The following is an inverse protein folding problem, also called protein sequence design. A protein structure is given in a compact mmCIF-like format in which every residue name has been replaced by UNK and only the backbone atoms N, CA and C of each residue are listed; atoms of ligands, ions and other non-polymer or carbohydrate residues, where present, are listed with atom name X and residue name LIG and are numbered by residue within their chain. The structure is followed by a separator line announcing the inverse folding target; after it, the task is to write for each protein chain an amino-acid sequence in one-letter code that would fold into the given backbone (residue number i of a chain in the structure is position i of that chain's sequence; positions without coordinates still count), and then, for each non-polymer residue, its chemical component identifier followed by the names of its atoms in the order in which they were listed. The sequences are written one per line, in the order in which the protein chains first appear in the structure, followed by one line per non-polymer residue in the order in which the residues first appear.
data_IF_261401004634
#
_entry.id   IF_261401004634
#
_cell.length_a   1.000
_cell.length_b   1.000
_cell.length_c   1.000
_cell.angle_alpha   90.00
_cell.angle_beta   90.00
_cell.angle_gamma   90.00
#
_symmetry.space_group_name_H-M   'P 1'
#
loop_
_entity.id
_entity.type
_entity.pdbx_description
1 polymer ?
#
# COMPACT_ATOMS: atom_id res chain seq x y z
N UNK A 1 34.86 -12.60 -51.31
CA UNK A 1 34.41 -11.88 -50.41
C UNK A 1 33.22 -11.54 -50.31
N UNK A 2 32.41 -13.05 -49.59
CA UNK A 2 30.96 -12.60 -49.49
C UNK A 2 30.96 -12.15 -48.09
N UNK A 3 30.12 -11.20 -47.47
CA UNK A 3 29.75 -10.79 -46.48
C UNK A 3 28.23 -11.28 -46.40
N UNK A 4 28.19 -12.16 -45.24
CA UNK A 4 27.25 -12.66 -44.69
C UNK A 4 26.71 -11.56 -43.19
N UNK A 5 25.95 -10.71 -43.75
CA UNK A 5 24.72 -10.16 -42.70
C UNK A 5 24.15 -11.03 -42.23
N UNK A 6 24.21 -11.51 -41.08
CA UNK A 6 23.10 -12.16 -40.49
C UNK A 6 21.92 -11.01 -40.07
N UNK A 7 21.18 -11.15 -40.35
CA UNK A 7 19.32 -10.27 -40.15
C UNK A 7 18.97 -11.28 -39.55
N UNK A 8 18.85 -10.97 -38.30
CA UNK A 8 18.04 -11.49 -36.72
C UNK A 8 16.65 -11.26 -37.24
N UNK A 9 15.79 -11.36 -38.13
CA UNK A 9 14.40 -11.16 -38.26
C UNK A 9 13.67 -12.10 -36.99
N UNK A 10 13.75 -10.56 -36.00
CA UNK A 10 12.97 -11.38 -35.03
C UNK A 10 11.28 -10.89 -35.19
N UNK A 11 10.65 -12.58 -35.42
CA UNK A 11 9.56 -12.87 -35.57
C UNK A 11 8.52 -11.79 -34.78
N UNK A 12 7.92 -11.38 -35.58
CA UNK A 12 6.72 -10.32 -34.86
C UNK A 12 5.68 -10.87 -34.56
N UNK A 13 5.66 -12.79 -34.44
CA UNK A 13 4.54 -13.35 -33.86
C UNK A 13 4.84 -13.58 -32.30
N UNK A 14 6.34 -13.41 -32.03
CA UNK A 14 6.33 -13.52 -30.63
C UNK A 14 5.98 -12.68 -29.61
N UNK A 15 6.13 -11.47 -30.19
CA UNK A 15 5.38 -10.61 -29.26
C UNK A 15 4.18 -10.62 -28.87
N UNK A 16 2.93 -11.48 -29.18
CA UNK A 16 1.93 -10.89 -29.30
C UNK A 16 0.78 -11.77 -28.31
N UNK A 17 1.08 -12.58 -27.21
CA UNK A 17 0.71 -13.43 -26.45
C UNK A 17 1.33 -13.69 -25.08
N UNK A 18 2.02 -12.26 -24.08
CA UNK A 18 2.64 -11.94 -22.84
C UNK A 18 1.36 -11.70 -22.20
N UNK A 19 0.24 -12.13 -21.64
CA UNK A 19 -0.69 -12.32 -20.60
C UNK A 19 -0.38 -11.11 -19.52
N UNK A 20 -0.68 -9.77 -19.30
CA UNK A 20 0.08 -8.95 -18.67
C UNK A 20 -0.14 -9.29 -16.93
N UNK A 21 1.08 -9.58 -16.90
CA UNK A 21 0.34 -9.74 -15.07
C UNK A 21 -0.04 -8.64 -14.65
N UNK A 22 -1.62 -9.06 -13.47
CA UNK A 22 -2.14 -8.03 -12.76
C UNK A 22 -1.71 -7.94 -11.67
N UNK A 23 -1.54 -6.12 -11.38
CA UNK A 23 -0.96 -5.86 -10.03
C UNK A 23 -2.37 -4.84 -9.66
N UNK A 24 -2.48 -5.40 -8.19
CA UNK A 24 -3.64 -4.96 -7.82
C UNK A 24 -3.24 -3.73 -6.31
N UNK A 25 -3.24 -2.50 -7.08
CA UNK A 25 -2.98 -1.40 -5.28
C UNK A 25 -4.18 -1.40 -4.73
N UNK A 26 -3.40 -1.50 -3.43
CA UNK A 26 -4.56 -1.09 -2.10
C UNK A 26 -3.81 -0.35 -1.10
N UNK A 27 -4.93 0.83 -1.28
CA UNK A 27 -4.53 2.65 -0.90
C UNK A 27 -4.16 2.49 1.27
N UNK A 28 -4.02 3.55 0.99
CA UNK A 28 -3.90 3.63 2.84
C UNK A 28 -5.12 4.12 3.41
N UNK A 29 -5.07 4.12 4.98
CA UNK A 29 -6.50 4.46 5.49
C UNK A 29 -6.91 5.93 4.95
N UNK A 30 -8.08 6.56 5.29
CA UNK A 30 -9.07 7.18 4.23
C UNK A 30 -8.56 7.62 3.51
N UNK A 31 -7.21 6.92 2.25
CA UNK A 31 -7.27 7.03 1.10
C UNK A 31 -8.28 6.64 -0.27
N UNK A 32 -8.19 7.17 -1.24
CA UNK A 32 -8.77 6.57 -2.39
C UNK A 32 -7.48 6.49 -3.72
N UNK A 33 -8.28 6.15 -4.50
CA UNK A 33 -7.28 6.08 -5.94
C UNK A 33 -6.70 6.71 -6.21
N UNK A 34 -6.58 8.01 -6.07
CA UNK A 34 -6.28 9.37 -6.15
C UNK A 34 -4.15 9.49 -5.81
N UNK A 35 -4.41 8.58 -4.80
CA UNK A 35 -2.88 8.52 -3.93
C UNK A 35 -1.89 7.50 -4.98
N UNK A 36 -2.05 6.94 -6.00
CA UNK A 36 -1.72 6.22 -6.94
C UNK A 36 -1.25 7.24 -8.24
N UNK A 37 -1.84 8.42 -8.66
CA UNK A 37 -2.11 8.78 -9.48
C UNK A 37 -0.29 9.39 -10.54
N UNK A 38 0.54 9.13 -9.45
CA UNK A 38 1.58 9.61 -10.03
C UNK A 38 2.41 8.23 -10.55
N UNK A 39 2.07 6.98 -10.02
CA UNK A 39 2.56 5.89 -10.05
C UNK A 39 2.16 4.94 -11.12
N UNK A 40 3.25 4.88 -12.07
CA UNK A 40 3.21 4.09 -13.24
C UNK A 40 4.05 2.80 -13.30
N UNK A 41 3.80 1.59 -14.03
CA UNK A 41 4.10 0.67 -13.92
C UNK A 41 4.45 0.51 -15.73
N UNK A 42 5.40 -0.07 -16.36
CA UNK A 42 4.86 -0.94 -17.93
C UNK A 42 3.95 -1.18 -18.37
N UNK A 43 3.12 -0.59 -18.91
CA UNK A 43 1.95 -0.70 -19.58
C UNK A 43 1.62 -2.09 -20.66
N UNK A 44 2.96 -2.48 -20.70
CA UNK A 44 3.18 -3.60 -21.81
C UNK A 44 3.15 -4.93 -20.70
N UNK A 45 3.78 -4.70 -19.31
CA UNK A 45 4.10 -6.46 -18.76
C UNK A 45 2.61 -5.98 -17.45
N UNK A 46 2.55 -4.92 -17.17
CA UNK A 46 1.35 -4.73 -16.40
C UNK A 46 -0.17 -4.74 -16.53
N UNK A 47 -0.97 -5.09 -15.78
CA UNK A 47 -2.53 -4.53 -15.80
C UNK A 47 -2.95 -3.93 -14.57
N UNK A 48 -2.76 -2.83 -14.12
CA UNK A 48 -2.44 -2.02 -13.21
C UNK A 48 -3.79 -1.61 -12.63
N UNK A 49 -4.23 -2.17 -11.52
CA UNK A 49 -5.96 -1.87 -11.09
C UNK A 49 -5.57 -1.23 -9.52
N UNK A 50 -6.59 -0.20 -9.31
CA UNK A 50 -6.67 -0.09 -7.81
C UNK A 50 -8.05 -0.84 -7.38
N UNK A 51 -7.87 -1.42 -5.75
CA UNK A 51 -8.73 -2.04 -5.12
C UNK A 51 -9.26 -0.86 -4.29
N UNK A 52 -10.14 -0.71 -4.21
CA UNK A 52 -10.95 0.52 -2.86
C UNK A 52 -11.58 0.00 -1.92
N UNK A 53 -11.51 0.73 -0.92
CA UNK A 53 -12.52 0.61 0.39
C UNK A 53 -13.81 -0.02 0.20
N UNK A 54 -14.22 -1.07 0.78
CA UNK A 54 -16.06 -1.42 1.01
C UNK A 54 -16.23 -1.06 2.25
N UNK A 55 -17.54 -0.69 2.19
CA UNK A 55 -18.27 -0.40 3.58
C UNK A 55 -17.93 -1.91 4.36
N UNK A 56 -17.48 -2.02 5.97
CA UNK A 56 -17.71 -2.81 6.80
C UNK A 56 -18.59 -3.09 7.27
N UNK A 57 -19.06 -4.65 7.39
CA UNK A 57 -19.83 -4.72 7.97
C UNK A 57 -19.81 -4.75 10.03
N UNK A 58 -21.08 -4.51 10.54
CA UNK A 58 -21.12 -4.76 11.73
C UNK A 58 -20.15 -5.89 13.06
N UNK A 59 -19.14 -4.91 13.68
CA UNK A 59 -18.51 -6.35 14.10
C UNK A 59 -17.15 -6.62 13.25
N UNK A 60 -17.32 -6.81 12.09
CA UNK A 60 -16.02 -7.38 11.15
C UNK A 60 -15.18 -7.53 11.66
N UNK A 61 -14.35 -8.38 11.99
CA UNK A 61 -12.78 -8.43 12.16
C UNK A 61 -12.11 -8.39 10.34
N UNK A 62 -10.79 -7.65 10.78
CA UNK A 62 -9.96 -7.51 9.69
C UNK A 62 -9.75 -8.43 8.36
N UNK A 63 -9.61 -10.01 9.20
CA UNK A 63 -10.01 -11.16 8.47
C UNK A 63 -11.09 -11.74 7.72
N UNK A 64 -11.98 -11.22 8.12
CA UNK A 64 -13.55 -11.47 7.57
C UNK A 64 -13.61 -10.23 6.39
N UNK A 65 -13.11 -8.92 6.41
CA UNK A 65 -12.75 -8.30 5.76
C UNK A 65 -11.49 -8.30 4.47
N UNK A 66 -10.83 -8.85 4.84
CA UNK A 66 -10.03 -8.87 3.49
C UNK A 66 -10.46 -9.87 2.53
N UNK A 67 -11.01 -11.23 3.70
CA UNK A 67 -11.63 -12.04 2.54
C UNK A 67 -12.39 -11.50 1.46
N UNK A 68 -13.38 -10.50 1.92
CA UNK A 68 -14.59 -9.95 0.99
C UNK A 68 -13.86 -9.25 -0.15
N UNK A 69 -12.91 -8.83 0.83
CA UNK A 69 -12.04 -7.35 -0.35
C UNK A 69 -11.29 -8.74 -1.61
N UNK A 70 -10.50 -9.67 -0.95
CA UNK A 70 -10.32 -10.88 -2.18
C UNK A 70 -11.08 -11.08 -2.83
N UNK A 71 -12.58 -11.63 -2.29
CA UNK A 71 -13.57 -12.18 -3.36
C UNK A 71 -14.06 -11.16 -4.46
N UNK A 72 -13.09 -9.85 -4.39
CA UNK A 72 -13.68 -9.38 -5.39
C UNK A 72 -12.63 -9.08 -6.71
N UNK A 73 -11.50 -10.09 -6.45
CA UNK A 73 -10.54 -10.69 -7.78
C UNK A 73 -10.71 -11.66 -8.00
N UNK A 74 -10.41 -11.68 -9.32
CA UNK A 74 -10.87 -12.87 -10.03
C UNK A 74 -9.75 -13.51 -10.52
N UNK A 75 -8.82 -13.04 -11.02
CA UNK A 75 -7.75 -13.54 -11.45
C UNK A 75 -6.27 -14.06 -10.41
N UNK A 76 -5.69 -14.87 -11.14
CA UNK A 76 -4.71 -15.72 -10.47
C UNK A 76 -3.42 -15.21 -10.64
N UNK A 77 -2.79 -15.67 -9.56
CA UNK A 77 -0.72 -14.96 -10.00
C UNK A 77 -0.43 -13.68 -9.98
N UNK A 78 -1.36 -12.95 -9.33
CA UNK A 78 -1.59 -11.64 -9.04
C UNK A 78 -0.23 -11.06 -7.95
N UNK A 79 -0.14 -9.30 -8.29
CA UNK A 79 0.70 -8.87 -7.57
C UNK A 79 -0.28 -8.24 -6.48
N UNK A 80 0.26 -8.46 -5.41
CA UNK A 80 -0.62 -7.08 -4.35
C UNK A 80 0.19 -6.66 -3.78
N UNK A 81 0.02 -4.89 -3.64
CA UNK A 81 0.84 -3.41 -3.66
C UNK A 81 0.12 -3.15 -2.36
N UNK A 82 0.20 -2.79 -1.56
CA UNK A 82 -0.54 -2.31 -0.34
C UNK A 82 0.23 -0.67 0.63
N UNK A 83 -0.14 0.14 0.83
CA UNK A 83 0.18 1.30 1.21
C UNK A 83 -0.22 1.39 2.53
N UNK A 84 0.80 1.32 3.30
CA UNK A 84 0.10 1.79 5.01
C UNK A 84 -0.70 0.73 5.55
N UNK A 85 -2.31 1.16 5.98
CA UNK A 85 -3.06 0.30 6.26
C UNK A 85 -3.71 -1.06 5.10
N UNK A 86 -3.25 -0.13 3.92
CA UNK A 86 -3.80 -0.94 2.58
C UNK A 86 -2.67 -2.00 2.53
N UNK A 87 -1.09 -2.20 3.01
CA UNK A 87 0.13 -2.64 3.07
C UNK A 87 -0.55 -4.19 4.22
N UNK A 88 -1.12 -3.43 5.91
CA UNK A 88 -2.00 -4.29 6.33
C UNK A 88 -2.89 -5.25 5.90
N UNK A 89 -3.62 -5.02 4.92
CA UNK A 89 -4.32 -5.73 4.45
C UNK A 89 -4.27 -6.52 2.99
N UNK A 90 -3.49 -5.99 2.26
CA UNK A 90 -2.82 -6.80 1.18
C UNK A 90 -2.40 -8.46 2.09
N UNK A 91 -1.90 -7.99 3.01
CA UNK A 91 -0.99 -8.98 3.94
C UNK A 91 -2.19 -9.92 4.22
N UNK A 92 -2.87 -9.60 5.34
CA UNK A 92 -4.83 -10.70 5.25
C UNK A 92 -5.45 -11.11 4.13
N UNK A 93 -5.31 -10.79 2.91
CA UNK A 93 -6.15 -10.58 1.71
C UNK A 93 -4.75 -12.02 0.94
N UNK A 94 -4.25 -11.56 1.22
CA UNK A 94 -3.23 -13.59 0.79
C UNK A 94 -3.30 -14.04 1.05
N UNK A 95 -4.22 -14.51 2.39
CA UNK A 95 -4.43 -15.66 2.52
C UNK A 95 -5.46 -16.70 1.98
N UNK A 96 -6.16 -15.58 0.92
CA UNK A 96 -7.60 -15.83 0.87
C UNK A 96 -7.27 -16.33 -1.26
N UNK A 97 -5.96 -15.38 -1.45
CA UNK A 97 -5.48 -14.87 -2.75
C UNK A 97 -4.29 -15.93 -3.35
N UNK A 98 -4.44 -16.69 -4.96
CA UNK A 98 -2.84 -17.03 -5.31
C UNK A 98 -2.14 -16.15 -5.63
N UNK A 99 -1.09 -15.54 -4.96
CA UNK A 99 -0.30 -13.74 -5.56
C UNK A 99 0.98 -14.57 -5.88
N UNK A 100 1.51 -13.92 -6.72
CA UNK A 100 2.90 -13.98 -7.66
C UNK A 100 3.82 -13.33 -6.17
N UNK A 101 3.37 -11.96 -5.60
CA UNK A 101 4.44 -11.11 -4.79
C UNK A 101 3.44 -10.40 -4.06
N UNK A 102 3.95 -9.85 -2.95
CA UNK A 102 3.11 -9.19 -1.58
C UNK A 102 4.07 -7.88 -1.56
N UNK A 103 4.16 -6.91 -2.06
CA UNK A 103 4.83 -5.62 -1.77
C UNK A 103 3.93 -4.49 -0.62
N UNK A 104 5.07 -4.63 0.12
CA UNK A 104 4.30 -3.06 1.21
C UNK A 104 4.67 -2.29 1.32
N UNK A 105 4.32 -1.17 1.19
CA UNK A 105 4.67 0.53 1.26
C UNK A 105 4.25 1.21 2.23
N UNK A 106 5.09 1.96 3.45
CA UNK A 106 5.18 2.80 4.24
C UNK A 106 4.20 1.87 5.29
N UNK A 107 4.45 0.60 5.52
CA UNK A 107 3.37 -0.36 6.26
C UNK A 107 4.28 -0.84 7.72
N UNK A 108 3.43 -2.11 8.06
CA UNK A 108 4.43 -2.63 8.84
C UNK A 108 4.47 -4.53 8.51
N UNK A 109 5.06 -5.12 9.08
CA UNK A 109 5.15 -6.84 8.58
C UNK A 109 3.93 -7.42 9.73
N UNK A 110 4.24 -6.91 10.87
CA UNK A 110 3.61 -7.10 12.48
C UNK A 110 3.30 -6.65 13.23
N UNK A 111 2.84 -6.98 14.22
CA UNK A 111 2.29 -6.28 15.16
C UNK A 111 3.75 -5.78 16.27
N UNK A 112 4.53 -5.69 16.62
CA UNK A 112 6.42 -5.51 16.53
C UNK A 112 6.46 -4.46 16.27
N UNK A 113 6.10 -4.11 14.95
CA UNK A 113 6.58 -2.79 14.37
C UNK A 113 5.71 -1.58 14.46
N UNK A 114 4.45 -1.85 14.56
CA UNK A 114 3.49 -0.91 15.43
C UNK A 114 4.22 0.27 16.51
N UNK A 115 4.11 1.04 15.86
CA UNK A 115 4.75 2.25 17.01
C UNK A 115 3.63 2.36 18.50
N UNK A 116 4.43 2.32 19.65
CA UNK A 116 3.85 2.52 21.20
C UNK A 116 2.83 3.21 20.78
N UNK A 117 3.00 4.54 20.43
CA UNK A 117 2.23 5.79 20.33
C UNK A 117 0.86 5.42 20.17
N UNK A 118 1.08 4.66 18.83
CA UNK A 118 -0.42 4.11 17.63
C UNK A 118 -0.96 2.76 18.76
N UNK A 119 -0.42 1.89 19.61
CA UNK A 119 -0.89 0.68 20.64
C UNK A 119 -1.36 1.43 21.92
N UNK A 120 -1.21 2.72 22.36
CA UNK A 120 -2.02 3.39 23.34
C UNK A 120 -3.55 3.52 22.74
N UNK A 121 -3.97 4.08 21.60
CA UNK A 121 -5.19 4.33 21.21
C UNK A 121 -5.88 3.01 21.21
N UNK A 122 -5.23 1.82 21.15
CA UNK A 122 -6.38 0.70 21.77
C UNK A 122 -6.66 0.34 23.04
N UNK A 123 -5.69 1.39 24.28
CA UNK A 123 -5.91 0.63 25.50
C UNK A 123 -7.05 1.92 25.99
N UNK A 124 -7.05 2.97 25.49
CA UNK A 124 -7.70 3.69 25.48
C UNK A 124 -9.10 4.06 24.48
N UNK A 125 -10.11 3.39 24.57
CA UNK A 125 -11.00 3.72 23.13
C UNK A 125 -11.14 4.73 22.62
N UNK A 126 -10.53 6.03 22.69
CA UNK A 126 -10.51 7.21 21.73
C UNK A 126 -10.98 7.45 20.46
N UNK A 127 -10.80 5.92 19.65
CA UNK A 127 -11.39 5.96 18.69
C UNK A 127 -12.88 5.59 18.64
N UNK A 128 -13.11 5.47 19.87
CA UNK A 128 -15.04 5.40 19.48
C UNK A 128 -15.81 6.93 20.77
N UNK A 129 -14.69 7.67 20.94
CA UNK A 129 -15.18 8.94 21.66
C UNK A 129 -14.26 10.14 20.24
N UNK A 130 -14.10 9.40 19.47
CA UNK A 130 -13.74 10.46 17.93
C UNK A 130 -15.06 11.17 17.66
N UNK A 131 -15.54 12.44 17.83
CA UNK A 131 -16.73 13.01 17.57
C UNK A 131 -16.41 12.69 15.80
N UNK A 132 -17.69 12.24 14.96
CA UNK A 132 -17.90 12.48 13.68
C UNK A 132 -17.42 14.08 13.08
N UNK A 133 -17.85 14.72 13.79
CA UNK A 133 -17.12 16.48 13.03
C UNK A 133 -15.51 16.13 12.81
N UNK A 134 -14.61 15.55 13.74
CA UNK A 134 -13.57 15.45 13.93
C UNK A 134 -12.74 14.45 12.29
N UNK A 135 -13.60 13.10 12.31
CA UNK A 135 -13.42 12.47 11.19
C UNK A 135 -13.88 12.84 9.63
N UNK A 136 -15.11 13.81 9.63
CA UNK A 136 -15.52 15.04 8.51
C UNK A 136 -14.69 15.91 8.64
N UNK A 137 -13.88 15.92 9.17
CA UNK A 137 -12.75 17.38 8.65
C UNK A 137 -11.50 16.58 8.42
N UNK A 138 -10.91 16.13 7.31
CA UNK A 138 -9.62 15.90 7.19
C UNK A 138 -8.11 16.67 7.14
N UNK A 139 -8.53 17.86 7.18
CA UNK A 139 -7.53 18.65 8.18
C UNK A 139 -7.18 18.13 9.63
N UNK A 140 -8.41 17.33 10.43
CA UNK A 140 -8.25 17.23 11.41
C UNK A 140 -7.54 15.65 11.59
N UNK A 141 -7.59 14.59 10.53
CA UNK A 141 -6.63 13.46 10.80
C UNK A 141 -5.69 14.20 9.66
N UNK A 142 -5.25 15.15 9.02
CA UNK A 142 -4.10 15.04 8.50
C UNK A 142 -2.84 15.67 9.58
N UNK A 143 -3.56 16.63 9.91
CA UNK A 143 -3.00 17.82 11.28
C UNK A 143 -2.59 16.76 12.56
N UNK A 144 -3.17 15.79 13.21
CA UNK A 144 -3.36 15.21 13.83
C UNK A 144 -3.04 13.75 14.18
N UNK A 145 -3.38 13.22 13.17
CA UNK A 145 -2.77 12.02 12.87
C UNK A 145 -1.38 11.84 12.50
N UNK A 146 -1.39 12.55 11.29
CA UNK A 146 -0.09 12.29 10.04
C UNK A 146 0.93 13.83 10.77
N UNK A 147 0.54 14.34 11.90
CA UNK A 147 1.35 15.64 12.50
C UNK A 147 1.99 16.41 11.67
N UNK A 148 1.22 16.59 10.60
CA UNK A 148 1.57 17.95 10.14
C UNK A 148 1.04 19.19 10.25
N UNK A 149 2.09 20.39 9.71
CA UNK A 149 2.06 21.75 11.06
C UNK A 149 1.99 22.24 9.84
N UNK A 150 2.39 22.46 8.20
CA UNK A 150 2.18 23.08 7.35
C UNK A 150 1.21 23.16 6.43
N UNK A 151 0.51 24.69 5.85
CA UNK A 151 -0.78 25.03 5.62
C UNK A 151 -0.27 23.89 3.97
N UNK A 152 0.66 24.10 2.97
CA UNK A 152 0.73 23.63 1.57
C UNK A 152 0.59 22.08 2.23
N UNK A 153 1.21 21.22 2.96
CA UNK A 153 1.31 20.23 3.46
C UNK A 153 -0.18 19.95 3.39
N UNK A 154 -1.14 20.07 3.99
CA UNK A 154 -2.16 20.02 4.53
C UNK A 154 -3.17 20.06 3.41
N UNK A 155 -3.07 20.80 2.33
CA UNK A 155 -4.18 21.01 1.32
C UNK A 155 -3.56 19.94 0.35
N UNK A 156 -2.58 19.65 0.05
CA UNK A 156 -1.97 18.24 -0.69
C UNK A 156 -2.68 17.07 -0.18
N UNK A 157 -2.80 16.66 1.15
CA UNK A 157 -3.36 15.66 1.76
C UNK A 157 -5.05 15.35 1.83
N UNK A 158 -5.01 16.72 1.84
CA UNK A 158 -6.40 16.74 1.85
C UNK A 158 -7.25 16.05 0.58
N UNK A 159 -6.65 16.32 -0.90
CA UNK A 159 -6.67 15.69 -2.12
C UNK A 159 -6.59 14.31 -1.95
N UNK A 160 -6.17 14.23 -1.03
CA UNK A 160 -5.86 12.09 -2.06
C UNK A 160 -6.75 11.22 -0.40
N UNK A 161 -6.74 11.71 0.83
CA UNK A 161 -7.63 11.40 1.70
C UNK A 161 -9.38 12.06 1.30
N UNK A 162 -9.54 11.08 0.33
CA UNK A 162 -11.16 10.97 -0.38
C UNK A 162 -12.05 10.36 0.00
N UNK A 163 -11.44 9.04 1.15
CA UNK A 163 -12.21 8.56 1.57
C UNK A 163 -13.22 8.85 3.44
N UNK A 164 -14.73 9.61 3.06
CA UNK A 164 -14.71 10.25 4.84
C UNK A 164 -16.15 9.47 5.60
N UNK A 165 -15.92 7.94 4.61
CA UNK A 165 -17.08 7.36 5.63
C UNK A 165 -16.39 6.90 6.79
N UNK A 166 -17.43 7.55 8.33
CA UNK A 166 -17.15 7.55 9.40
C UNK A 166 -16.98 6.19 9.89
N UNK A 167 -18.24 5.67 9.54
CA UNK A 167 -17.77 3.41 10.41
C UNK A 167 -17.06 3.09 9.33
N UNK A 168 -16.24 3.20 8.05
CA UNK A 168 -15.03 2.93 7.84
C UNK A 168 -13.89 3.20 8.50
N UNK A 169 -13.72 4.40 8.67
CA UNK A 169 -12.68 4.96 9.61
C UNK A 169 -12.40 4.77 10.25
N UNK A 170 -13.67 4.86 11.37
CA UNK A 170 -13.13 4.10 12.90
C UNK A 170 -13.16 2.74 12.84
N UNK A 171 -13.61 1.85 11.96
CA UNK A 171 -13.31 0.31 11.84
C UNK A 171 -11.77 -0.12 11.42
N UNK A 172 -11.57 0.94 10.45
CA UNK A 172 -9.96 0.59 9.88
C UNK A 172 -8.93 1.08 11.28
N UNK A 173 -9.63 2.18 11.85
CA UNK A 173 -8.67 2.97 12.82
C UNK A 173 -7.90 1.46 13.98
N UNK A 174 -9.65 0.96 14.46
CA UNK A 174 -9.50 0.11 15.27
C UNK A 174 -9.09 -1.35 14.80
N UNK A 175 -8.54 -1.84 13.50
CA UNK A 175 -8.10 -2.81 13.10
C UNK A 175 -6.70 -2.34 12.85
N UNK A 176 -6.62 -1.32 12.90
CA UNK A 176 -5.11 -1.37 12.31
C UNK A 176 -4.22 -1.12 13.85
N UNK A 177 -4.72 -0.33 14.99
CA UNK A 177 -4.16 -0.34 16.09
C UNK A 177 -4.46 -1.48 17.00
N UNK A 178 -5.26 -2.59 16.54
CA UNK A 178 -5.58 -3.88 17.10
C UNK A 178 -5.08 -5.37 16.27
N UNK A 179 -4.00 -5.13 15.22
CA UNK A 179 -3.70 -5.65 14.55
C UNK A 179 -2.78 -6.58 15.61
N UNK A 180 -2.92 -8.35 14.94
CA UNK A 180 -2.23 -9.33 15.85
C UNK A 180 -1.23 -10.06 15.28
N UNK A 181 -0.95 -9.68 14.11
CA UNK A 181 -0.17 -10.57 13.45
C UNK A 181 1.26 -10.47 14.30
N UNK A 182 1.69 -11.53 14.63
CA UNK A 182 3.32 -12.33 14.87
C UNK A 182 4.44 -12.01 13.86
N UNK A 183 4.10 -13.30 13.06
CA UNK A 183 4.71 -13.53 12.03
C UNK A 183 4.40 -13.26 10.72
N UNK A 184 5.80 -12.89 10.46
CA UNK A 184 6.23 -11.98 9.17
C UNK A 184 5.46 -13.37 7.89
N UNK A 185 4.85 -12.75 7.08
CA UNK A 185 4.70 -13.79 5.93
C UNK A 185 5.81 -13.75 5.06
N UNK A 186 6.16 -14.69 4.49
CA UNK A 186 7.51 -15.26 4.14
C UNK A 186 7.20 -14.58 2.61
N UNK A 187 8.47 -14.33 2.17
CA UNK A 187 8.80 -13.04 1.07
C UNK A 187 7.73 -11.53 0.66
N UNK A 188 7.12 -11.40 1.57
CA UNK A 188 6.64 -9.50 1.75
C UNK A 188 8.01 -8.94 1.24
N UNK A 189 8.28 -7.85 0.32
CA UNK A 189 8.97 -6.87 0.25
C UNK A 189 8.17 -5.73 0.63
N UNK A 190 9.03 -5.27 1.22
CA UNK A 190 8.54 -3.90 2.67
C UNK A 190 9.85 -2.76 1.48
N UNK A 191 8.89 -1.89 0.79
CA UNK A 191 9.67 -0.83 0.83
C UNK A 191 9.31 0.33 1.48
N UNK A 192 10.35 1.09 2.22
CA UNK A 192 9.98 1.98 3.60
C UNK A 192 11.05 2.95 3.95
N UNK A 193 10.16 4.50 4.03
CA UNK A 193 11.34 5.52 4.17
C UNK A 193 12.02 6.14 5.59
N UNK A 194 13.29 6.22 5.24
CA UNK A 194 13.85 6.69 6.08
C UNK A 194 13.49 7.39 7.34
N UNK A 195 12.00 8.68 6.65
CA UNK A 195 11.89 9.85 7.40
C UNK A 195 10.59 9.90 8.04
N UNK A 196 9.83 8.72 7.76
CA UNK A 196 8.47 8.13 8.18
C UNK A 196 8.15 8.39 9.45
N UNK A 197 7.29 9.56 9.72
CA UNK A 197 7.03 9.46 10.85
C UNK A 197 6.14 8.53 11.47
N UNK A 198 4.68 7.79 11.21
CA UNK A 198 3.68 7.28 11.33
C UNK A 198 4.99 5.74 12.04
N UNK A 199 5.44 5.10 11.07
CA UNK A 199 6.25 3.80 11.28
C UNK A 199 7.71 4.13 10.82
N UNK A 200 8.39 4.84 12.14
CA UNK A 200 10.04 5.09 12.33
C UNK A 200 10.49 3.98 11.94
N UNK A 201 11.33 4.28 10.94
CA UNK A 201 12.84 3.12 10.39
C UNK A 201 13.03 2.27 11.61
N UNK A 202 13.39 3.32 12.96
CA UNK A 202 14.02 2.31 13.75
C UNK A 202 13.53 0.97 14.37
N UNK A 203 12.22 0.94 13.80
CA UNK A 203 11.25 -0.18 13.85
C UNK A 203 10.66 -0.94 12.68
N UNK A 204 11.86 -0.72 11.83
CA UNK A 204 11.19 -1.84 10.48
C UNK A 204 12.10 -2.20 10.37
N UNK A 205 12.30 -3.80 10.32
CA UNK A 205 13.31 -4.59 9.83
C UNK A 205 13.04 -5.51 8.38
N UNK A 206 14.18 -5.35 8.09
CA UNK A 206 14.40 -5.81 6.33
C UNK A 206 13.34 -5.25 5.71
N UNK A 207 14.29 -4.18 5.38
CA UNK A 207 12.81 -3.45 3.96
C UNK A 207 14.17 -2.57 3.20
N UNK A 208 13.54 -2.55 1.85
CA UNK A 208 14.32 -1.41 1.02
C UNK A 208 14.31 -0.10 1.02
N UNK A 209 15.04 0.66 1.58
CA UNK A 209 15.56 1.71 2.09
C UNK A 209 14.86 3.20 1.15
N UNK A 210 14.10 4.02 1.02
CA UNK A 210 13.79 5.22 0.34
C UNK A 210 14.43 6.19 1.36
N UNK A 211 15.60 6.63 0.86
CA UNK A 211 16.37 8.15 1.25
C UNK A 211 15.25 9.22 0.88
N UNK A 212 15.19 9.73 2.30
CA UNK A 212 14.15 11.02 2.49
C UNK A 212 12.47 10.64 2.36
N UNK A 213 12.54 9.22 2.68
CA UNK A 213 11.06 9.05 1.94
C UNK A 213 10.27 9.25 3.39
N UNK A 214 9.06 9.88 3.06
CA UNK A 214 8.32 9.70 4.47
C UNK A 214 6.81 9.11 4.20
N UNK A 215 5.84 8.98 5.20
CA UNK A 215 4.65 8.17 5.13
C UNK A 215 4.28 8.14 3.97
N UNK A 216 3.73 9.48 3.39
CA UNK A 216 3.77 9.14 1.71
C UNK A 216 4.46 9.25 0.89
N UNK A 217 5.26 8.52 0.75
CA UNK A 217 6.59 8.47 -0.26
C UNK A 217 5.65 8.32 -1.62
N UNK A 218 4.34 7.89 -1.70
CA UNK A 218 3.75 7.76 -3.22
C UNK A 218 4.37 9.20 -3.68
N UNK A 219 3.66 10.13 -3.41
CA UNK A 219 3.32 11.59 -3.44
C UNK A 219 4.70 12.30 -3.67
N UNK A 220 5.60 12.31 -2.89
CA UNK A 220 6.99 12.82 -2.55
C UNK A 220 8.07 12.02 -3.38
N UNK A 221 8.01 11.03 -3.35
CA UNK A 221 9.05 9.97 -4.03
C UNK A 221 8.60 9.21 -5.29
N UNK A 222 7.32 9.64 -5.62
CA UNK A 222 6.90 8.59 -7.02
C UNK A 222 8.09 8.29 -7.92
N UNK A 223 8.80 9.48 -8.11
CA UNK A 223 10.01 9.41 -9.47
C UNK A 223 10.76 8.07 -8.71
N UNK A 224 11.39 7.82 -7.75
CA UNK A 224 11.96 6.94 -7.10
C UNK A 224 11.30 5.42 -7.13
N UNK A 225 9.90 5.42 -6.92
CA UNK A 225 8.93 4.43 -6.91
C UNK A 225 8.53 3.82 -8.51
N UNK A 226 8.75 4.50 -9.43
CA UNK A 226 8.24 4.25 -10.73
C UNK A 226 9.73 3.66 -11.96
N UNK A 227 11.08 4.49 -10.88
CA UNK A 227 12.43 3.77 -11.21
C UNK A 227 12.50 2.93 -10.89
N UNK A 228 12.33 2.12 -10.00
CA UNK A 228 12.45 0.70 -8.69
C UNK A 228 11.73 0.16 -8.60
N UNK A 229 10.04 0.46 -9.12
CA UNK A 229 9.09 -0.28 -8.58
C UNK A 229 9.00 -1.84 -9.42
N UNK A 230 9.02 -1.42 -11.08
CA UNK A 230 9.44 -2.40 -11.76
C UNK A 230 10.51 -3.32 -11.75
N UNK A 231 11.70 -3.06 -11.75
CA UNK A 231 13.11 -4.09 -10.85
C UNK A 231 12.57 -4.63 -9.74
N UNK A 232 12.02 -3.62 -8.53
CA UNK A 232 11.40 -4.71 -7.56
C UNK A 232 10.05 -6.24 -8.34
N UNK A 233 9.35 -5.85 -8.65
CA UNK A 233 7.92 -6.90 -8.98
C UNK A 233 8.83 -7.66 -9.59
N UNK A 234 9.72 -7.70 -10.63
CA UNK A 234 10.80 -8.86 -11.45
C UNK A 234 11.37 -9.42 -10.34
N UNK A 235 12.36 -9.37 -9.89
CA UNK A 235 13.40 -9.86 -8.61
C UNK A 235 14.91 -9.08 -9.56
N UNK A 236 14.74 -7.94 -9.97
CA UNK A 236 15.99 -7.66 -10.60
C UNK A 236 16.18 -6.27 -9.42
N UNK A 237 16.42 -5.84 -8.71
CA UNK A 237 16.43 -5.25 -7.69
C UNK A 237 17.65 -5.08 -7.23
N UNK A 238 18.92 -4.63 -7.28
CA UNK A 238 19.87 -4.63 -6.75
C UNK A 238 20.56 -3.47 -5.70
N UNK A 239 20.27 -3.94 -4.12
CA UNK A 239 20.47 -2.66 -3.37
C UNK A 239 21.88 -2.10 -3.63
#
# INVERSE_FOLDING_TARGET
NVNLQIIIELNPIQLANTTKTVVYFVPGLAAGKEIFEYISLPNHLYDVRVLEWIPPHKNESIKQYAQRMANLIIEKNIILIGVSFGGVMVQEMSFFLKTKKIIIISSVKSKHEIPYKLKILKRIPLYKLIPNRFLDNTKNIVKYGLGIKTKSKLQLYQKYLSVKDTQYLKWAIKQMVGWKRVNVIKDVIHIHGDKDPIFPIKKINNCIVVPGGTHIMLIVKFKWLNDNLPCIISGDYNE
#
